data_IF_368840207091
#
_entry.id   IF_368840207091
#
_cell.length_a   1.000
_cell.length_b   1.000
_cell.length_c   1.000
_cell.angle_alpha   90.00
_cell.angle_beta   90.00
_cell.angle_gamma   90.00
#
_symmetry.space_group_name_H-M   'P 1'
#
loop_
_entity.id
_entity.type
_entity.pdbx_description
1 polymer ?
#
# COMPACT_ATOMS: atom_id res chain seq x y z
N UNK A 1 49.40 -10.49 28.69
CA UNK A 1 50.36 -9.48 29.28
C UNK A 1 49.69 -7.98 28.69
N UNK A 2 49.01 -7.24 28.96
CA UNK A 2 49.10 -5.84 28.48
C UNK A 2 48.55 -5.37 26.90
N UNK A 3 47.71 -5.26 26.52
CA UNK A 3 47.32 -3.53 26.64
C UNK A 3 45.95 -3.13 26.73
N UNK A 4 44.76 -3.15 27.59
CA UNK A 4 43.87 -2.76 27.57
C UNK A 4 43.90 -0.86 28.09
N UNK A 5 43.36 0.15 27.31
CA UNK A 5 42.79 1.15 27.76
C UNK A 5 43.09 2.40 27.11
N UNK A 6 42.04 2.50 27.04
CA UNK A 6 41.95 4.54 26.56
C UNK A 6 40.98 4.95 25.20
N UNK A 7 39.52 4.98 24.89
CA UNK A 7 39.18 5.99 24.82
C UNK A 7 37.68 5.92 25.14
N UNK A 8 37.36 6.61 26.37
CA UNK A 8 36.42 7.20 27.39
C UNK A 8 37.06 8.77 26.50
N UNK A 9 35.80 9.20 25.46
CA UNK A 9 35.75 10.92 25.13
C UNK A 9 34.51 11.60 25.80
N UNK A 10 34.43 12.28 26.48
CA UNK A 10 32.85 13.07 27.21
C UNK A 10 31.86 13.57 26.15
N UNK A 11 31.08 13.68 26.06
CA UNK A 11 30.41 14.58 25.42
C UNK A 11 29.21 15.07 26.12
N UNK A 12 29.63 16.45 27.04
CA UNK A 12 28.28 17.05 27.31
C UNK A 12 27.24 17.68 26.51
N UNK A 13 26.35 17.80 26.88
CA UNK A 13 24.64 18.40 26.19
C UNK A 13 25.26 19.43 25.89
N UNK A 14 24.34 20.29 24.80
CA UNK A 14 24.65 21.85 24.74
C UNK A 14 23.53 22.50 25.72
N UNK A 15 23.39 23.62 26.34
CA UNK A 15 22.48 24.38 27.15
C UNK A 15 21.19 24.44 26.29
N UNK A 16 19.88 24.55 27.38
CA UNK A 16 18.84 25.01 26.94
C UNK A 16 18.02 26.26 27.18
N UNK A 17 18.40 26.72 25.51
CA UNK A 17 17.79 28.03 25.52
C UNK A 17 16.34 27.84 25.67
N UNK A 18 15.84 29.29 26.26
CA UNK A 18 14.01 29.72 26.29
C UNK A 18 14.12 30.08 25.13
N UNK A 19 13.45 29.71 24.50
CA UNK A 19 12.61 30.63 23.15
C UNK A 19 11.13 31.07 23.71
N UNK A 20 10.96 32.59 24.40
CA UNK A 20 9.52 33.27 24.49
C UNK A 20 9.33 33.65 23.34
N UNK A 21 8.30 33.18 22.45
CA UNK A 21 8.04 33.99 21.62
C UNK A 21 6.39 33.44 21.15
N UNK A 22 5.44 34.34 21.45
CA UNK A 22 4.16 34.41 20.52
C UNK A 22 4.13 34.32 19.55
N UNK A 23 3.83 33.21 18.83
CA UNK A 23 3.54 32.85 17.38
C UNK A 23 1.60 33.10 16.55
N UNK A 24 1.51 33.18 16.40
CA UNK A 24 0.05 33.11 15.97
C UNK A 24 -0.37 32.05 15.07
N UNK A 25 -1.21 31.15 15.77
CA UNK A 25 -2.10 29.50 14.98
C UNK A 25 -2.34 30.64 13.17
N UNK A 26 -1.45 30.17 12.33
CA UNK A 26 -2.02 30.11 10.89
C UNK A 26 -3.23 29.07 10.73
N UNK A 27 -4.29 29.49 10.80
CA UNK A 27 -5.84 28.54 10.71
C UNK A 27 -5.37 27.50 9.17
N UNK A 28 -5.44 26.37 9.18
CA UNK A 28 -5.48 25.85 7.84
C UNK A 28 -6.79 26.22 6.64
N UNK A 29 -5.99 26.61 5.36
CA UNK A 29 -7.36 27.35 4.11
C UNK A 29 -7.52 25.73 4.19
N UNK A 30 -9.03 25.86 4.09
CA UNK A 30 -9.80 25.36 2.77
C UNK A 30 -10.34 23.49 3.02
N UNK A 31 -11.02 23.03 3.75
CA UNK A 31 -11.83 22.06 3.17
C UNK A 31 -13.48 22.63 3.25
N UNK A 32 -14.14 22.59 2.43
CA UNK A 32 -15.20 23.36 1.68
C UNK A 32 -16.34 22.69 2.44
N UNK A 33 -16.52 21.67 3.41
CA UNK A 33 -17.55 21.10 3.90
C UNK A 33 -17.54 21.35 5.44
N UNK A 34 -16.49 22.06 6.11
CA UNK A 34 -16.85 23.03 7.77
C UNK A 34 -17.09 24.21 7.61
N UNK A 35 -17.22 24.41 6.78
CA UNK A 35 -18.34 26.12 6.23
C UNK A 35 -19.73 25.88 6.20
N UNK A 36 -20.21 24.59 6.41
CA UNK A 36 -21.82 24.95 6.19
C UNK A 36 -22.40 24.78 6.96
N UNK A 37 -21.98 24.87 8.68
CA UNK A 37 -22.19 24.26 9.94
C UNK A 37 -22.39 25.71 10.90
N UNK A 38 -21.61 26.70 10.42
CA UNK A 38 -21.61 27.55 11.47
C UNK A 38 -22.33 28.71 10.85
N UNK A 39 -23.38 29.26 10.29
CA UNK A 39 -23.87 31.05 10.29
C UNK A 39 -24.46 30.60 11.88
N UNK A 40 -24.24 32.08 12.86
CA UNK A 40 -24.62 32.43 13.66
C UNK A 40 -26.03 33.59 13.38
N UNK A 41 -27.12 33.35 12.90
CA UNK A 41 -28.27 33.59 12.91
C UNK A 41 -29.32 32.98 12.45
N UNK A 42 -29.90 31.75 12.75
CA UNK A 42 -30.97 30.85 12.40
C UNK A 42 -31.36 30.41 13.62
N UNK A 43 -31.73 31.06 15.19
CA UNK A 43 -32.04 30.42 16.09
C UNK A 43 -32.56 31.24 16.62
N UNK A 44 -34.06 32.11 16.31
CA UNK A 44 -34.81 32.88 16.91
C UNK A 44 -36.07 32.97 15.60
N UNK A 45 -36.88 31.99 15.90
CA UNK A 45 -38.13 31.58 15.51
C UNK A 45 -38.24 30.06 16.16
N UNK A 46 -39.13 29.63 16.85
CA UNK A 46 -39.55 28.35 17.46
C UNK A 46 -40.45 27.60 16.45
N UNK A 47 -39.60 26.99 15.50
CA UNK A 47 -40.42 26.19 14.37
C UNK A 47 -39.14 25.18 14.39
N UNK A 48 -39.95 23.91 14.88
CA UNK A 48 -39.34 22.61 14.46
C UNK A 48 -39.22 22.31 12.80
N UNK A 49 -38.25 22.29 12.70
CA UNK A 49 -38.14 22.21 11.41
C UNK A 49 -38.21 20.75 11.16
N UNK A 50 -38.81 19.80 10.32
CA UNK A 50 -39.12 18.84 10.02
C UNK A 50 -37.66 18.23 9.31
N UNK A 51 -37.82 17.19 10.00
CA UNK A 51 -36.80 16.39 9.72
C UNK A 51 -36.55 15.84 8.31
N UNK A 52 -37.89 15.62 7.68
CA UNK A 52 -37.73 14.69 5.98
C UNK A 52 -37.77 16.65 4.99
N UNK A 53 -37.84 17.84 5.50
CA UNK A 53 -37.34 18.85 5.26
C UNK A 53 -35.71 18.84 4.99
N UNK A 54 -35.10 18.33 6.12
CA UNK A 54 -33.62 18.46 5.98
C UNK A 54 -33.17 17.57 5.21
N UNK A 55 -33.82 15.94 5.45
CA UNK A 55 -33.23 15.00 4.03
C UNK A 55 -33.42 15.49 3.09
N UNK A 56 -34.94 15.97 2.01
CA UNK A 56 -34.95 16.97 1.28
C UNK A 56 -34.01 17.48 1.05
N UNK A 57 -33.69 18.68 1.64
CA UNK A 57 -32.58 19.51 1.17
C UNK A 57 -31.07 19.20 1.25
N UNK A 58 -30.73 18.50 1.86
CA UNK A 58 -29.56 17.72 1.96
C UNK A 58 -29.28 16.23 1.26
N UNK A 59 -30.83 16.21 0.19
CA UNK A 59 -30.37 14.69 -1.06
C UNK A 59 -30.35 15.75 -2.22
N UNK A 60 -31.13 17.19 -2.26
CA UNK A 60 -31.14 18.15 -3.01
C UNK A 60 -29.69 19.07 -3.50
N UNK A 61 -29.29 18.96 -2.14
CA UNK A 61 -27.42 19.40 -2.34
C UNK A 61 -26.77 18.20 -2.97
N UNK A 62 -26.47 16.80 -2.58
CA UNK A 62 -26.17 15.79 -3.03
C UNK A 62 -26.09 15.47 -4.50
N UNK A 63 -27.61 16.05 -5.10
CA UNK A 63 -27.81 15.48 -6.48
C UNK A 63 -27.39 16.64 -7.60
N UNK A 64 -26.63 17.56 -6.57
CA UNK A 64 -25.99 18.46 -7.81
C UNK A 64 -24.30 17.69 -7.99
N UNK A 65 -24.36 16.97 -8.41
CA UNK A 65 -23.29 16.34 -8.90
C UNK A 65 -22.05 17.28 -9.60
N UNK A 66 -20.97 17.64 -8.97
CA UNK A 66 -20.24 18.41 -10.04
C UNK A 66 -20.36 17.74 -11.28
N UNK A 67 -20.41 18.49 -12.34
CA UNK A 67 -20.22 18.27 -13.79
C UNK A 67 -19.16 17.73 -13.67
N UNK A 68 -19.19 16.21 -14.15
CA UNK A 68 -17.76 15.83 -14.73
C UNK A 68 -17.21 16.22 -15.70
N UNK A 69 -16.40 17.68 -15.71
CA UNK A 69 -15.57 18.50 -16.22
C UNK A 69 -14.99 17.00 -17.42
N UNK A 70 -15.37 16.89 -18.85
CA UNK A 70 -14.77 15.71 -19.36
C UNK A 70 -13.37 16.32 -19.97
N UNK A 71 -12.69 15.43 -19.70
CA UNK A 71 -11.12 15.81 -19.72
C UNK A 71 -10.71 16.32 -21.54
N UNK A 72 -10.30 17.70 -21.13
CA UNK A 72 -10.14 18.45 -22.92
C UNK A 72 -9.10 17.11 -23.64
N UNK A 73 -9.20 17.71 -24.96
CA UNK A 73 -8.67 16.93 -25.91
C UNK A 73 -6.99 17.06 -25.88
N UNK A 74 -6.65 18.24 -25.41
CA UNK A 74 -5.36 18.23 -25.02
C UNK A 74 -5.02 16.97 -23.71
N UNK A 75 -5.52 17.03 -22.76
CA UNK A 75 -5.61 16.20 -21.39
C UNK A 75 -5.42 14.69 -21.74
N UNK A 76 -6.78 14.59 -22.87
CA UNK A 76 -6.55 12.73 -23.30
C UNK A 76 -5.14 12.78 -24.09
N UNK A 77 -4.80 13.51 -25.16
CA UNK A 77 -3.34 13.44 -25.95
C UNK A 77 -2.37 12.95 -24.99
N UNK A 78 -1.82 14.35 -23.83
CA UNK A 78 -1.25 13.81 -23.07
C UNK A 78 -1.29 12.81 -21.79
N UNK A 79 -2.12 12.23 -21.43
CA UNK A 79 -2.73 10.52 -20.86
C UNK A 79 -2.39 9.54 -22.29
N UNK A 80 -2.72 9.54 -23.67
CA UNK A 80 -2.22 8.92 -24.59
C UNK A 80 -0.47 8.52 -24.62
N UNK A 81 -0.11 9.73 -24.37
CA UNK A 81 1.22 9.97 -24.82
C UNK A 81 2.06 9.39 -23.64
N UNK A 82 1.62 9.73 -22.30
CA UNK A 82 2.04 9.05 -21.36
C UNK A 82 1.87 7.69 -21.36
N UNK A 83 0.82 7.05 -21.49
CA UNK A 83 0.39 5.36 -21.46
C UNK A 83 1.69 4.97 -22.53
N UNK A 84 1.65 5.42 -23.86
CA UNK A 84 2.72 4.59 -24.66
C UNK A 84 4.03 4.99 -24.31
N UNK A 85 4.56 5.78 -23.50
CA UNK A 85 5.69 5.76 -23.10
C UNK A 85 6.06 4.64 -21.73
N UNK A 86 4.86 4.95 -21.08
CA UNK A 86 4.57 3.60 -19.91
C UNK A 86 4.82 2.13 -20.57
N UNK A 87 4.42 1.80 -21.61
CA UNK A 87 4.16 0.54 -22.22
C UNK A 87 5.62 0.22 -23.11
N UNK A 88 6.11 1.61 -23.78
CA UNK A 88 7.53 1.03 -24.21
C UNK A 88 8.35 0.57 -23.06
N UNK A 89 8.45 1.71 -21.71
CA UNK A 89 9.09 1.22 -20.96
C UNK A 89 8.64 -0.26 -19.91
N UNK A 90 7.81 -0.55 -20.28
CA UNK A 90 7.57 -2.14 -19.62
C UNK A 90 7.90 -3.30 -20.27
N UNK A 91 8.14 -3.10 -21.08
CA UNK A 91 9.10 -3.81 -22.60
C UNK A 91 10.72 -3.65 -22.54
N UNK A 92 10.80 -2.82 -22.43
CA UNK A 92 12.39 -2.72 -21.71
C UNK A 92 12.91 -3.22 -20.62
N UNK A 93 11.90 -3.26 -19.17
CA UNK A 93 11.85 -3.82 -18.09
C UNK A 93 11.59 -5.34 -18.37
N UNK A 94 10.79 -6.24 -19.22
CA UNK A 94 10.69 -6.99 -19.45
C UNK A 94 12.15 -7.67 -19.99
N UNK A 95 12.84 -7.31 -21.34
CA UNK A 95 13.93 -7.42 -21.51
C UNK A 95 15.24 -7.34 -20.81
N UNK A 96 15.33 -6.25 -20.06
CA UNK A 96 16.55 -5.87 -19.23
C UNK A 96 16.49 -5.21 -18.11
N UNK A 97 15.36 -5.39 -17.36
CA UNK A 97 15.02 -5.39 -16.20
C UNK A 97 15.00 -3.85 -15.46
N UNK A 98 15.21 -3.38 -14.48
CA UNK A 98 15.15 -2.04 -14.48
C UNK A 98 16.10 -1.21 -14.68
N UNK A 99 17.49 -1.49 -14.72
CA UNK A 99 18.47 -0.98 -15.66
C UNK A 99 18.94 -0.97 -17.27
N UNK A 100 17.68 -1.83 -17.52
CA UNK A 100 17.29 -1.82 -19.04
C UNK A 100 16.91 -0.94 -19.98
N UNK A 101 16.01 0.38 -18.43
CA UNK A 101 15.38 1.30 -19.22
C UNK A 101 15.85 2.43 -20.21
N UNK A 102 15.98 3.34 -20.70
CA UNK A 102 16.36 3.90 -21.68
C UNK A 102 15.71 5.36 -22.18
N UNK A 103 15.15 6.30 -21.71
CA UNK A 103 14.24 7.14 -21.96
C UNK A 103 14.93 7.47 -23.31
N UNK A 104 16.21 7.53 -24.04
CA UNK A 104 16.43 7.70 -25.42
C UNK A 104 15.99 6.85 -26.20
N UNK A 105 16.03 5.39 -25.79
CA UNK A 105 15.47 3.79 -26.51
C UNK A 105 13.80 3.84 -26.45
N UNK A 106 13.24 4.64 -25.83
CA UNK A 106 11.61 4.90 -25.86
C UNK A 106 11.37 6.29 -27.01
N UNK A 107 12.38 7.39 -26.63
CA UNK A 107 12.12 8.10 -27.67
C UNK A 107 12.14 8.03 -29.05
N UNK A 108 12.68 7.38 -29.44
CA UNK A 108 13.05 6.70 -30.86
C UNK A 108 12.33 5.32 -31.43
N UNK A 109 12.00 4.77 -30.28
CA UNK A 109 10.89 3.80 -30.48
C UNK A 109 9.55 4.57 -30.60
N UNK A 110 8.84 5.88 -30.14
CA UNK A 110 7.87 6.60 -30.41
C UNK A 110 7.93 7.13 -31.46
N UNK A 111 9.45 7.36 -31.92
CA UNK A 111 9.32 8.69 -33.43
C UNK A 111 9.16 10.24 -32.30
N UNK A 112 9.82 9.80 -31.24
CA UNK A 112 9.35 11.61 -30.22
C UNK A 112 10.86 11.80 -30.37
N UNK A 113 11.12 13.25 -29.95
CA UNK A 113 12.23 13.64 -29.78
C UNK A 113 12.73 12.94 -28.31
N UNK A 114 14.02 13.16 -27.65
CA UNK A 114 14.45 12.92 -26.48
C UNK A 114 13.88 14.00 -25.68
N UNK A 115 13.88 15.26 -25.78
CA UNK A 115 13.27 16.58 -25.08
C UNK A 115 11.53 16.52 -24.92
N UNK A 116 11.13 15.68 -25.74
CA UNK A 116 9.45 15.47 -25.47
C UNK A 116 9.34 14.75 -24.85
N UNK A 117 10.33 13.10 -24.17
CA UNK A 117 10.06 12.11 -23.21
C UNK A 117 10.49 12.76 -22.33
N UNK A 118 11.46 13.47 -22.01
CA UNK A 118 11.68 14.02 -20.73
C UNK A 118 10.56 15.37 -20.30
N UNK A 119 10.14 15.84 -20.87
CA UNK A 119 8.83 16.46 -20.14
C UNK A 119 8.22 15.94 -19.76
N UNK A 120 7.67 14.96 -20.58
CA UNK A 120 6.55 13.90 -19.73
C UNK A 120 7.27 12.93 -17.92
N UNK A 121 8.63 12.81 -18.26
CA UNK A 121 9.29 12.08 -17.12
C UNK A 121 10.46 12.33 -17.62
N UNK A 122 10.94 13.81 -16.30
CA UNK A 122 12.47 13.81 -16.18
C UNK A 122 13.31 13.36 -15.73
N UNK A 123 13.30 12.16 -15.52
CA UNK A 123 14.41 11.24 -15.40
C UNK A 123 13.75 9.55 -16.03
N UNK A 124 14.70 8.66 -15.53
CA UNK A 124 14.29 7.15 -15.73
C UNK A 124 13.59 6.89 -14.27
N UNK A 125 14.24 7.20 -12.86
CA UNK A 125 13.96 6.92 -11.70
C UNK A 125 12.50 7.75 -11.88
N UNK A 126 11.95 8.62 -12.27
CA UNK A 126 10.23 9.26 -12.27
C UNK A 126 9.12 8.62 -13.54
N UNK A 127 10.13 7.45 -14.60
CA UNK A 127 9.60 7.13 -15.04
C UNK A 127 9.32 5.74 -14.28
N UNK A 128 10.25 5.27 -13.67
CA UNK A 128 10.58 3.67 -12.79
C UNK A 128 9.34 4.20 -11.41
N UNK A 129 9.45 5.17 -10.74
CA UNK A 129 8.25 5.32 -9.46
C UNK A 129 6.95 5.46 -10.18
N UNK A 130 6.78 5.98 -11.71
CA UNK A 130 4.92 5.90 -11.88
C UNK A 130 4.86 4.29 -12.13
N UNK A 131 6.10 3.29 -12.93
CA UNK A 131 5.81 2.06 -13.24
C UNK A 131 5.48 1.30 -11.95
N UNK A 132 6.47 1.39 -10.94
CA UNK A 132 5.68 0.89 -9.71
C UNK A 132 4.43 1.40 -8.88
N UNK A 133 4.15 2.80 -9.48
CA UNK A 133 2.73 3.27 -8.80
C UNK A 133 1.68 2.46 -9.42
N UNK A 134 1.83 2.22 -10.77
CA UNK A 134 0.61 1.92 -11.66
C UNK A 134 0.55 0.07 -11.27
N UNK A 135 2.24 -0.54 -11.15
CA UNK A 135 2.34 -2.11 -10.77
C UNK A 135 1.24 -2.93 -9.32
N UNK A 136 1.45 -1.39 -8.49
CA UNK A 136 0.89 -1.47 -6.77
C UNK A 136 -0.96 -1.28 -7.40
N UNK A 137 -1.17 -0.52 -8.02
CA UNK A 137 -2.28 0.20 -8.02
C UNK A 137 -3.27 -1.35 -9.03
N UNK A 138 -2.57 -1.91 -10.00
CA UNK A 138 -3.15 -2.81 -10.92
C UNK A 138 -3.03 -4.49 -9.71
N UNK A 139 -2.06 -4.22 -8.96
CA UNK A 139 -2.36 -5.62 -8.11
C UNK A 139 -3.25 -4.99 -7.33
N UNK A 140 -3.13 -4.00 -6.79
CA UNK A 140 -4.51 -3.91 -5.73
C UNK A 140 -5.77 -4.07 -5.78
N UNK A 141 -5.69 -3.76 -7.41
CA UNK A 141 -7.60 -3.71 -7.74
C UNK A 141 -7.49 -5.57 -8.06
N UNK A 142 -6.73 -6.17 -8.77
CA UNK A 142 -6.99 -7.98 -8.59
C UNK A 142 -7.71 -8.49 -7.49
N UNK A 143 -6.61 -8.08 -6.71
CA UNK A 143 -6.59 -8.20 -4.85
C UNK A 143 -8.39 -7.92 -4.08
N UNK A 144 -8.70 -7.15 -4.34
CA UNK A 144 -9.64 -6.80 -4.20
C UNK A 144 -10.99 -6.88 -4.24
N UNK A 145 -10.47 -6.62 -5.80
CA UNK A 145 -11.80 -7.93 -6.47
C UNK A 145 -12.05 -9.28 -6.92
N UNK A 146 -10.86 -9.83 -5.97
CA UNK A 146 -11.22 -11.26 -5.73
C UNK A 146 -11.60 -11.24 -4.14
N UNK A 147 -10.94 -10.67 -3.33
CA UNK A 147 -11.51 -10.75 -1.71
C UNK A 147 -13.26 -10.39 -2.03
N UNK A 148 -13.53 -8.93 -2.82
CA UNK A 148 -14.54 -8.81 -2.52
C UNK A 148 -15.84 -9.92 -3.09
N UNK A 149 -15.41 -10.79 -3.95
CA UNK A 149 -15.83 -12.09 -4.67
C UNK A 149 -16.27 -13.01 -3.69
N UNK A 150 -14.79 -12.87 -2.37
CA UNK A 150 -14.76 -14.00 -2.12
C UNK A 150 -15.34 -14.02 -0.70
N UNK A 151 -15.41 -12.70 -0.19
CA UNK A 151 -16.24 -12.40 1.51
C UNK A 151 -17.61 -13.21 1.54
N UNK A 152 -18.18 -13.95 0.86
CA UNK A 152 -19.63 -14.87 1.72
C UNK A 152 -18.60 -16.34 2.41
N UNK A 153 -17.54 -16.65 1.68
CA UNK A 153 -16.45 -17.80 1.72
C UNK A 153 -16.05 -18.20 3.17
N UNK A 154 -15.77 -19.08 4.01
CA UNK A 154 -14.49 -18.71 5.17
C UNK A 154 -13.54 -18.13 5.18
N UNK A 155 -12.99 -17.85 6.01
CA UNK A 155 -11.80 -17.49 6.10
C UNK A 155 -10.27 -17.93 5.47
N UNK A 156 -10.31 -19.22 5.65
CA UNK A 156 -8.85 -20.29 4.91
C UNK A 156 -9.58 -20.20 3.61
N UNK A 157 -10.62 -20.10 3.00
CA UNK A 157 -11.15 -19.60 1.60
C UNK A 157 -10.85 -18.88 1.05
N UNK A 158 -10.66 -17.66 1.75
CA UNK A 158 -10.80 -16.03 1.33
C UNK A 158 -9.69 -15.89 1.47
N UNK A 159 -8.70 -16.23 2.27
CA UNK A 159 -7.14 -16.51 2.08
C UNK A 159 -6.76 -17.18 0.57
N UNK A 160 -6.89 -18.35 0.41
CA UNK A 160 -6.81 -19.18 -0.62
C UNK A 160 -7.25 -18.46 -1.77
N UNK A 161 -8.33 -17.90 -1.92
CA UNK A 161 -8.26 -17.26 -3.18
C UNK A 161 -8.15 -16.08 -3.34
N UNK A 162 -7.22 -14.81 -2.43
CA UNK A 162 -6.74 -13.66 -2.83
C UNK A 162 -5.51 -14.29 -2.70
N UNK A 163 -4.71 -15.31 -2.11
CA UNK A 163 -2.96 -15.33 -2.62
C UNK A 163 -3.18 -15.92 -4.12
N UNK A 164 -4.05 -17.07 -4.23
CA UNK A 164 -3.84 -17.33 -5.79
C UNK A 164 -3.99 -16.46 -6.54
N UNK A 165 -5.03 -15.33 -6.43
CA UNK A 165 -4.62 -13.90 -7.21
C UNK A 165 -3.57 -13.26 -7.48
N UNK A 166 -3.04 -12.84 -6.11
CA UNK A 166 -1.79 -12.57 -6.16
C UNK A 166 -0.80 -13.43 -6.95
N UNK A 167 -0.43 -14.46 -6.82
CA UNK A 167 -0.10 -15.34 -7.54
C UNK A 167 -0.30 -15.51 -9.30
N UNK A 168 -1.26 -15.29 -9.67
CA UNK A 168 -1.78 -15.56 -10.81
C UNK A 168 -1.70 -13.82 -11.56
N UNK A 169 -1.51 -12.51 -10.84
CA UNK A 169 -0.74 -11.76 -11.24
C UNK A 169 0.25 -11.52 -11.37
N UNK A 170 1.30 -12.17 -10.72
CA UNK A 170 2.55 -12.27 -10.23
C UNK A 170 3.22 -13.08 -11.69
N UNK A 171 2.30 -14.16 -11.89
CA UNK A 171 2.74 -15.19 -13.59
C UNK A 171 2.86 -14.19 -14.21
N UNK A 172 1.50 -13.27 -14.36
CA UNK A 172 0.96 -12.56 -15.86
C UNK A 172 1.80 -11.56 -15.98
N UNK A 173 2.47 -10.48 -14.79
CA UNK A 173 3.45 -9.56 -14.68
C UNK A 173 4.95 -9.84 -14.43
N UNK A 174 5.81 -10.65 -14.55
CA UNK A 174 6.78 -11.09 -13.90
C UNK A 174 7.90 -9.89 -13.53
N UNK A 175 8.09 -9.21 -14.53
CA UNK A 175 8.85 -8.10 -14.25
C UNK A 175 8.68 -7.16 -13.67
N UNK A 176 6.96 -6.66 -13.20
CA UNK A 176 6.64 -5.79 -12.93
C UNK A 176 6.71 -5.98 -11.21
N UNK A 177 6.19 -7.37 -10.96
CA UNK A 177 6.25 -8.34 -9.96
C UNK A 177 7.66 -7.99 -8.84
N UNK A 178 9.07 -8.37 -10.10
CA UNK A 178 9.88 -7.79 -9.67
C UNK A 178 10.34 -6.33 -9.57
N UNK A 179 10.08 -5.77 -10.04
CA UNK A 179 10.10 -4.45 -9.67
C UNK A 179 9.55 -4.31 -8.30
N UNK A 180 8.10 -4.24 -8.15
CA UNK A 180 7.66 -4.28 -7.07
C UNK A 180 8.18 -4.71 -5.82
N UNK A 181 8.80 -5.54 -6.00
CA UNK A 181 9.59 -6.77 -4.54
C UNK A 181 10.86 -6.69 -4.89
N UNK A 182 11.93 -6.90 -5.99
CA UNK A 182 12.84 -6.74 -5.87
C UNK A 182 13.83 -5.50 -5.81
N UNK A 183 13.35 -4.20 -6.45
CA UNK A 183 13.95 -2.91 -6.50
C UNK A 183 14.56 -2.59 -5.39
N UNK A 184 15.74 -2.51 -4.85
CA UNK A 184 15.58 -1.54 -3.53
C UNK A 184 15.25 -0.22 -3.66
N UNK A 185 14.75 0.33 -4.62
CA UNK A 185 14.43 1.55 -4.71
C UNK A 185 12.83 1.49 -3.66
N UNK A 186 12.29 0.70 -2.99
CA UNK A 186 11.83 1.02 -1.72
C UNK A 186 12.34 1.02 -1.07
N UNK A 187 12.98 2.26 -1.26
CA UNK A 187 13.74 3.40 0.22
C UNK A 187 12.00 4.29 0.26
N UNK A 188 11.65 3.78 1.01
CA UNK A 188 11.03 4.92 1.58
C UNK A 188 11.60 6.15 2.19
N UNK A 189 12.24 6.58 0.88
CA UNK A 189 12.52 7.86 1.13
C UNK A 189 11.72 9.13 2.31
N UNK A 190 11.97 9.31 3.72
CA UNK A 190 11.18 10.34 4.16
C UNK A 190 11.54 11.58 3.51
N UNK A 191 9.87 11.80 3.53
CA UNK A 191 10.06 13.01 2.56
C UNK A 191 10.17 12.88 1.27
N UNK A 192 10.01 11.82 0.33
CA UNK A 192 9.09 11.37 -0.80
C UNK A 192 7.36 11.80 -1.60
N UNK A 193 7.22 12.11 -2.13
CA UNK A 193 5.97 12.57 -2.63
C UNK A 193 4.51 11.78 -1.92
N UNK A 194 5.01 10.69 -1.52
CA UNK A 194 4.28 9.39 -0.78
C UNK A 194 3.04 8.64 -2.08
N UNK A 195 3.19 8.91 -3.53
CA UNK A 195 2.76 8.26 -4.13
C UNK A 195 3.28 6.74 -4.49
N UNK A 196 4.28 6.13 -4.04
CA UNK A 196 4.43 4.46 -4.23
C UNK A 196 4.39 3.94 -2.86
N UNK A 197 4.08 4.91 -1.23
CA UNK A 197 4.19 4.24 -0.39
C UNK A 197 2.43 3.86 -0.85
N UNK A 198 1.91 5.50 -0.90
CA UNK A 198 0.26 5.21 -1.13
C UNK A 198 -0.29 4.18 -2.03
N UNK A 199 -0.04 3.94 -3.28
CA UNK A 199 -0.21 2.64 -4.19
C UNK A 199 -0.25 1.34 -3.48
N UNK A 200 1.65 1.00 -2.35
CA UNK A 200 1.01 0.21 -1.75
C UNK A 200 0.37 -0.02 -0.94
N UNK A 201 0.39 0.56 -0.27
CA UNK A 201 -1.05 1.24 1.21
C UNK A 201 -2.26 0.22 1.22
N UNK A 202 -2.92 0.44 -0.43
CA UNK A 202 -3.80 -0.13 -1.06
C UNK A 202 -3.79 -1.91 -1.26
N UNK A 203 -2.44 -2.09 -1.41
CA UNK A 203 -2.66 -3.82 -0.89
C UNK A 203 -2.83 -4.46 -0.45
N UNK A 204 -1.90 -4.00 1.01
CA UNK A 204 -1.86 -3.85 2.38
C UNK A 204 -3.16 -3.91 2.94
N UNK A 205 -3.78 -2.95 2.33
CA UNK A 205 -5.29 -2.69 3.19
C UNK A 205 -6.37 -3.90 2.96
N UNK A 206 -5.97 -4.65 1.63
CA UNK A 206 -6.46 -5.61 1.07
C UNK A 206 -6.65 -6.61 2.17
N UNK A 207 -5.23 -7.04 2.71
CA UNK A 207 -5.17 -8.05 3.28
C UNK A 207 -5.22 -7.76 5.00
N UNK A 208 -5.39 -6.49 5.82
CA UNK A 208 -5.68 -5.84 6.55
C UNK A 208 -6.95 -6.52 6.77
N UNK A 209 -7.82 -5.79 5.76
CA UNK A 209 -9.18 -6.00 6.00
C UNK A 209 -9.49 -6.92 5.96
N UNK A 210 -9.02 -8.13 5.41
CA UNK A 210 -8.98 -9.60 5.31
C UNK A 210 -8.78 -10.38 6.51
N UNK A 211 -8.01 -10.01 7.21
CA UNK A 211 -7.43 -10.21 8.88
C UNK A 211 -8.57 -9.86 9.90
N UNK A 212 -8.92 -8.62 9.67
CA UNK A 212 -9.96 -7.82 10.38
C UNK A 212 -11.16 -8.49 10.74
N UNK A 213 -11.86 -8.90 9.25
CA UNK A 213 -13.22 -9.61 8.68
C UNK A 213 -13.12 -10.96 9.25
N UNK A 214 -12.23 -11.73 9.65
CA UNK A 214 -12.38 -12.84 9.99
C UNK A 214 -11.83 -13.30 11.25
N UNK A 215 -11.17 -12.20 11.96
CA UNK A 215 -11.11 -12.16 13.59
C UNK A 215 -12.51 -11.45 14.17
N UNK A 216 -13.03 -10.43 13.54
CA UNK A 216 -14.77 -10.30 13.79
C UNK A 216 -15.59 -11.31 13.25
N UNK A 217 -15.30 -11.94 12.65
CA UNK A 217 -16.01 -13.18 12.38
C UNK A 217 -15.98 -14.41 13.31
N UNK A 218 -14.68 -14.33 13.93
CA UNK A 218 -14.33 -15.96 15.54
C UNK A 218 -13.99 -16.88 14.14
N UNK A 219 -13.53 -16.51 12.59
CA UNK A 219 -13.02 -18.14 12.28
C UNK A 219 -11.21 -17.89 12.46
N UNK A 220 -10.78 -17.38 12.92
CA UNK A 220 -9.13 -17.13 13.57
C UNK A 220 -9.21 -16.59 14.70
N UNK A 221 -8.15 -17.21 15.21
CA UNK A 221 -7.29 -17.01 16.39
C UNK A 221 -6.24 -16.84 16.48
N UNK A 222 -5.54 -15.51 17.34
CA UNK A 222 -4.06 -15.48 17.06
C UNK A 222 -3.90 -14.90 18.68
N UNK A 223 -4.20 -15.77 19.77
CA UNK A 223 -4.20 -15.70 20.96
C UNK A 223 -2.38 -16.29 21.32
N UNK A 224 -2.53 -17.24 20.64
CA UNK A 224 -1.04 -18.05 20.61
C UNK A 224 0.07 -16.97 20.10
N UNK A 225 -0.26 -16.50 19.15
CA UNK A 225 0.81 -15.61 18.48
C UNK A 225 0.92 -13.96 19.42
N UNK A 226 -0.10 -13.84 19.63
CA UNK A 226 -0.04 -12.90 21.05
C UNK A 226 0.67 -13.15 22.00
N UNK A 227 0.35 -13.99 22.44
CA UNK A 227 1.70 -14.12 23.41
C UNK A 227 3.00 -14.91 23.62
N UNK A 228 3.29 -15.78 22.24
CA UNK A 228 4.16 -15.75 22.23
C UNK A 228 5.19 -14.23 21.38
N UNK A 229 4.45 -13.40 20.82
CA UNK A 229 5.35 -12.46 20.23
C UNK A 229 6.39 -11.47 21.61
N UNK A 230 7.26 -11.34 21.39
CA UNK A 230 8.59 -10.77 22.27
C UNK A 230 8.12 -9.26 22.70
N UNK A 231 8.66 -9.13 24.30
CA UNK A 231 8.15 -7.65 24.23
C UNK A 231 8.58 -6.36 23.44
N UNK A 232 10.00 -6.50 23.00
CA UNK A 232 10.30 -5.55 22.25
C UNK A 232 9.98 -5.42 20.90
N UNK A 233 9.21 -6.72 20.02
CA UNK A 233 8.56 -6.92 18.87
C UNK A 233 7.08 -6.08 18.87
N UNK A 234 6.26 -6.07 19.95
CA UNK A 234 5.09 -5.82 20.71
C UNK A 234 5.15 -4.19 20.22
N UNK A 235 6.10 -3.21 21.29
CA UNK A 235 6.69 -2.46 20.92
C UNK A 235 6.58 -1.30 19.84
N UNK A 236 7.83 -2.23 18.69
CA UNK A 236 7.68 -2.03 16.98
C UNK A 236 6.50 -2.13 16.84
N UNK A 237 5.51 -3.23 16.96
CA UNK A 237 4.30 -3.03 16.68
C UNK A 237 3.20 -1.93 17.03
N UNK A 238 3.26 -1.63 18.00
CA UNK A 238 2.37 -0.25 18.66
C UNK A 238 3.22 1.19 17.79
N UNK A 239 3.92 0.82 17.97
CA UNK A 239 4.66 2.26 17.03
C UNK A 239 4.48 2.46 15.63
N UNK A 240 4.53 0.99 14.63
CA UNK A 240 4.39 0.80 13.69
C UNK A 240 2.53 1.30 13.33
N UNK A 241 2.16 0.95 14.16
CA UNK A 241 0.34 0.88 14.25
C UNK A 241 0.12 2.42 14.28
N UNK A 242 1.07 3.43 15.08
CA UNK A 242 0.57 4.67 14.76
C UNK A 242 0.73 5.49 13.57
N UNK A 243 1.61 4.91 12.89
CA UNK A 243 1.96 5.60 11.39
C UNK A 243 1.13 4.81 10.14
N UNK A 244 0.57 3.95 10.65
CA UNK A 244 -0.20 2.92 9.78
C UNK A 244 -1.89 2.72 10.18
N UNK A 245 -2.79 3.60 9.48
CA UNK A 245 -3.78 3.54 9.46
C UNK A 245 -4.51 2.57 9.01
N UNK A 246 -3.95 1.57 8.44
CA UNK A 246 -4.75 0.36 8.05
C UNK A 246 -4.57 -0.87 9.26
N UNK A 247 -3.87 -0.40 9.91
CA UNK A 247 -3.68 -1.61 11.01
C UNK A 247 -4.31 -1.09 12.25
N UNK A 248 -5.30 0.04 12.51
CA UNK A 248 -6.03 0.17 13.19
C UNK A 248 -6.29 -1.05 14.10
N UNK A 249 -6.80 -0.74 14.95
CA UNK A 249 -7.50 -2.08 15.89
C UNK A 249 -6.94 -3.70 15.82
N UNK A 250 -5.98 -3.68 14.83
CA UNK A 250 -5.48 -5.26 15.16
C UNK A 250 -4.59 -5.41 16.08
N UNK A 251 -4.78 -6.52 17.14
CA UNK A 251 -3.75 -7.28 17.81
C UNK A 251 -2.75 -7.20 17.58
N UNK A 252 -2.04 -7.46 18.04
CA UNK A 252 -0.62 -7.80 17.61
C UNK A 252 -0.15 -9.50 17.07
N UNK A 253 -0.68 -10.11 17.79
CA UNK A 253 -0.58 -11.56 17.02
C UNK A 253 -1.20 -11.70 15.73
N UNK A 254 -2.49 -10.80 15.56
CA UNK A 254 -2.83 -10.42 13.84
C UNK A 254 -2.03 -9.72 13.09
N UNK A 255 -1.14 -9.18 13.16
CA UNK A 255 0.04 -8.21 13.09
C UNK A 255 1.18 -8.96 12.18
N UNK A 256 1.30 -9.82 13.24
CA UNK A 256 2.21 -11.13 13.20
C UNK A 256 1.92 -12.04 12.14
N UNK A 257 0.88 -12.52 12.09
CA UNK A 257 0.49 -13.55 11.76
C UNK A 257 0.15 -13.28 9.97
N UNK A 258 -0.40 -11.84 9.76
CA UNK A 258 -0.63 -11.11 8.60
C UNK A 258 1.36 -11.12 8.04
N UNK A 259 2.35 -10.76 8.89
CA UNK A 259 3.82 -10.80 8.98
C UNK A 259 3.87 -12.04 8.16
N UNK A 260 4.16 -13.15 8.82
CA UNK A 260 4.15 -14.69 8.51
C UNK A 260 3.75 -15.31 6.99
N UNK A 261 2.23 -14.72 6.97
CA UNK A 261 1.65 -15.17 5.95
C UNK A 261 2.07 -14.46 4.74
N UNK A 262 2.13 -13.04 4.43
CA UNK A 262 3.03 -12.32 3.24
C UNK A 262 4.34 -13.02 3.00
N UNK A 263 5.18 -12.90 4.31
CA UNK A 263 6.68 -14.01 3.73
C UNK A 263 6.26 -15.36 2.88
N UNK A 264 5.53 -16.16 3.36
CA UNK A 264 5.48 -16.88 2.97
C UNK A 264 5.28 -17.16 1.22
N UNK A 265 3.89 -16.50 1.33
CA UNK A 265 3.45 -15.77 -0.21
C UNK A 265 4.23 -15.12 -0.57
N UNK A 266 5.53 -14.01 -0.68
CA UNK A 266 5.98 -13.56 -1.65
C UNK A 266 7.18 -14.81 -1.75
N UNK A 267 7.57 -15.11 -0.69
CA UNK A 267 8.82 -16.34 -0.52
C UNK A 267 8.43 -17.59 -1.96
N UNK A 268 6.90 -18.04 -1.74
CA UNK A 268 6.21 -18.94 -2.61
C UNK A 268 6.48 -18.43 -4.64
N UNK A 269 6.14 -17.17 -4.35
CA UNK A 269 5.81 -16.86 -5.84
C UNK A 269 7.29 -16.46 -6.16
N UNK A 270 8.19 -15.72 -5.45
CA UNK A 270 9.34 -15.56 -5.92
C UNK A 270 10.55 -16.78 -6.45
N UNK A 271 10.04 -17.65 -5.35
CA UNK A 271 10.68 -19.10 -6.04
C UNK A 271 10.21 -19.62 -7.20
N UNK A 272 9.06 -19.65 -7.61
CA UNK A 272 8.40 -19.80 -8.84
C UNK A 272 9.13 -19.08 -10.11
N UNK A 273 8.93 -17.52 -9.70
CA UNK A 273 9.26 -16.82 -11.05
C UNK A 273 10.65 -16.71 -11.86
N UNK A 274 11.44 -16.61 -10.19
CA UNK A 274 12.95 -17.16 -10.72
C UNK A 274 13.59 -18.75 -10.94
N UNK A 275 12.22 -19.13 -10.60
CA UNK A 275 12.80 -21.05 -11.58
C UNK A 275 13.87 -21.87 -10.45
N UNK A 276 13.51 -20.94 -9.23
CA UNK A 276 13.82 -22.00 -8.55
C UNK A 276 13.02 -23.29 -7.67
N UNK A 277 11.89 -23.54 -7.84
CA UNK A 277 11.02 -24.80 -7.27
C UNK A 277 11.60 -25.98 -8.52
N UNK A 278 12.06 -26.88 -7.59
CA UNK A 278 12.59 -28.22 -8.59
C UNK A 278 11.24 -28.80 -9.83
N UNK A 279 11.93 -29.04 -10.84
CA UNK A 279 11.39 -28.98 -11.80
C UNK A 279 10.13 -30.60 -12.21
N UNK A 280 10.81 -31.66 -10.65
CA UNK A 280 9.33 -32.33 -10.91
C UNK A 280 8.40 -32.23 -9.98
N UNK A 281 8.27 -31.32 -9.31
CA UNK A 281 7.73 -30.48 -8.34
C UNK A 281 6.15 -29.90 -8.97
N UNK A 282 4.98 -29.39 -8.84
CA UNK A 282 4.07 -28.83 -9.30
C UNK A 282 3.66 -27.59 -8.76
N UNK A 283 4.08 -26.27 -9.02
CA UNK A 283 4.35 -25.28 -8.54
C UNK A 283 2.78 -24.98 -8.03
N UNK A 284 1.95 -24.76 -9.00
CA UNK A 284 0.41 -24.90 -8.15
C UNK A 284 -0.20 -25.64 -7.10
N UNK A 285 0.34 -26.87 -6.93
CA UNK A 285 -0.16 -27.54 -5.80
C UNK A 285 0.77 -27.66 -4.59
N UNK A 286 1.91 -26.74 -5.03
CA UNK A 286 2.80 -26.49 -3.89
C UNK A 286 2.39 -25.10 -3.42
N UNK A 287 1.98 -24.65 -4.24
CA UNK A 287 1.92 -23.58 -3.76
C UNK A 287 0.33 -23.27 -2.66
N UNK A 288 -0.65 -23.73 -3.16
CA UNK A 288 -1.80 -24.37 -2.68
C UNK A 288 -1.76 -25.15 -1.34
N UNK A 289 -0.52 -26.02 -1.07
CA UNK A 289 -0.43 -26.94 0.53
C UNK A 289 -0.04 -25.36 0.89
N UNK A 290 0.93 -24.75 0.47
CA UNK A 290 1.69 -23.71 1.50
C UNK A 290 0.52 -22.75 2.02
N UNK A 291 -0.22 -22.03 1.46
CA UNK A 291 -1.09 -21.20 1.61
C UNK A 291 -2.09 -21.86 2.35
N UNK A 292 -2.89 -22.99 2.14
CA UNK A 292 -3.19 -23.93 3.14
C UNK A 292 -3.14 -24.14 4.44
N UNK A 293 -1.58 -24.29 4.71
CA UNK A 293 -0.58 -24.39 6.03
C UNK A 293 -0.77 -22.88 6.58
N UNK A 294 -0.25 -22.25 6.00
CA UNK A 294 -0.62 -20.63 6.40
C UNK A 294 -1.68 -20.12 6.79
N UNK A 295 -2.64 -20.70 6.22
CA UNK A 295 -4.22 -20.93 7.51
C UNK A 295 -4.66 -21.61 8.31
N UNK A 296 -4.09 -22.28 8.01
CA UNK A 296 -4.85 -23.49 9.25
C UNK A 296 -3.85 -23.02 10.46
N UNK A 297 -2.14 -23.01 10.66
CA UNK A 297 -1.66 -22.52 11.44
C UNK A 297 -1.72 -21.37 12.20
N UNK A 298 -2.85 -20.79 11.49
CA UNK A 298 -3.70 -19.45 12.79
C UNK A 298 -4.12 -19.90 13.92
N UNK A 299 -4.84 -21.07 13.46
CA UNK A 299 -5.72 -21.66 14.72
C UNK A 299 -4.89 -22.79 15.89
N UNK A 300 -3.47 -23.02 15.68
CA UNK A 300 -2.94 -24.09 15.99
C UNK A 300 -1.97 -23.57 17.00
N UNK A 301 -1.65 -23.86 18.25
CA UNK A 301 -1.23 -23.55 19.56
C UNK A 301 0.56 -23.22 19.06
N UNK A 302 0.96 -22.57 19.16
CA UNK A 302 2.19 -22.44 18.67
C UNK A 302 3.38 -23.22 19.28
N UNK A 303 4.14 -24.18 18.27
CA UNK A 303 5.90 -24.69 18.54
C UNK A 303 5.60 -24.59 20.47
N UNK A 304 6.12 -25.34 21.15
CA UNK A 304 7.53 -24.90 22.07
C UNK A 304 8.60 -24.53 21.48
N UNK A 305 8.91 -23.54 22.10
CA UNK A 305 10.11 -23.18 21.84
C UNK A 305 11.39 -23.63 23.02
#
# INVERSE_FOLDING_TARGET
MADRERFCGDLHPPPHEHFNGDAALERPKSSHVAQVCWQPGLVASGQKLDTAQIFRHAARVVSRSSPQVLPSRRDRRRQETIADIKTAARAQLAEGGPTGISLRAIARQLGMTPSAVHYYFPSREVLLDALIVDGWGSLAMALRARYDRARPLPAHERWIAVTRAHRAWALEHPSEYLLLYGHTGLRVTPGGDGGVHKAMSKVVAVLFTMMRDALAAGEIDTEGLQAATPAPLRQQLADWRETTQEMAGLPDGALVACLIGYAQLHGAITLELVGRIPPQLQPTALFDLQMAHVSGSLNAPPPPW
#
